data_IF_230321551664
#
_entry.id   IF_230321551664
#
_cell.length_a   1.000
_cell.length_b   1.000
_cell.length_c   1.000
_cell.angle_alpha   90.00
_cell.angle_beta   90.00
_cell.angle_gamma   90.00
#
_symmetry.space_group_name_H-M   'P 1'
#
loop_
_entity.id
_entity.type
_entity.pdbx_description
1 polymer ?
#
# COMPACT_ATOMS: atom_id res chain seq x y z
N UNK A 1 -1.70 -46.80 -34.01
CA UNK A 1 -0.33 -45.38 -34.53
C UNK A 1 -0.95 -44.33 -33.45
N UNK A 2 -2.87 -44.46 -33.90
CA UNK A 2 -3.42 -42.82 -33.39
C UNK A 2 -4.08 -42.98 -31.90
N UNK A 3 -4.03 -44.26 -31.22
CA UNK A 3 -3.91 -44.56 -29.76
C UNK A 3 -3.10 -43.88 -28.74
N UNK A 4 -1.97 -44.40 -29.37
CA UNK A 4 -0.61 -44.11 -28.65
C UNK A 4 -0.58 -41.93 -28.55
N UNK A 5 -0.83 -41.75 -29.78
CA UNK A 5 -0.76 -40.13 -29.99
C UNK A 5 -2.07 -39.55 -29.23
N UNK A 6 -3.14 -39.87 -28.75
CA UNK A 6 -3.85 -39.49 -27.52
C UNK A 6 -3.86 -39.47 -26.35
N UNK A 7 -3.32 -40.70 -25.84
CA UNK A 7 -2.64 -41.15 -24.74
C UNK A 7 -1.44 -39.60 -24.19
N UNK A 8 -0.45 -39.63 -25.17
CA UNK A 8 0.32 -38.49 -25.18
C UNK A 8 -0.08 -37.29 -24.79
N UNK A 9 -0.90 -36.86 -25.88
CA UNK A 9 -1.75 -35.13 -25.86
C UNK A 9 -2.66 -35.41 -24.59
N UNK A 10 -3.16 -36.19 -23.83
CA UNK A 10 -3.71 -36.20 -22.53
C UNK A 10 -2.80 -35.96 -21.57
N UNK A 11 -1.58 -36.49 -21.37
CA UNK A 11 -0.76 -36.39 -20.44
C UNK A 11 -0.31 -35.16 -20.02
N UNK A 12 -0.19 -34.42 -21.64
CA UNK A 12 0.54 -33.38 -21.32
C UNK A 12 -0.29 -32.30 -21.08
N UNK A 13 -1.51 -32.42 -21.56
CA UNK A 13 -2.58 -31.52 -21.10
C UNK A 13 -2.71 -31.50 -19.45
N UNK A 14 -2.84 -32.63 -18.95
CA UNK A 14 -3.11 -32.52 -17.46
C UNK A 14 -1.57 -32.53 -16.89
N UNK A 15 -0.37 -32.44 -17.34
CA UNK A 15 1.08 -32.08 -16.56
C UNK A 15 0.99 -30.06 -16.98
N UNK A 16 0.23 -29.69 -17.72
CA UNK A 16 0.07 -28.64 -18.04
C UNK A 16 -1.26 -28.03 -17.19
N UNK A 17 -2.46 -28.42 -17.15
CA UNK A 17 -3.55 -28.26 -15.69
C UNK A 17 -2.65 -27.89 -14.70
N UNK A 18 -2.03 -29.25 -13.95
CA UNK A 18 -1.08 -29.08 -12.77
C UNK A 18 -0.23 -27.82 -13.04
N UNK A 19 0.27 -27.62 -13.52
CA UNK A 19 1.30 -26.17 -13.83
C UNK A 19 0.41 -25.17 -13.08
N UNK A 20 -0.68 -24.60 -14.39
CA UNK A 20 -2.04 -23.79 -13.62
C UNK A 20 -2.16 -24.10 -11.99
N UNK A 21 -2.40 -25.06 -11.99
CA UNK A 21 -2.93 -25.46 -10.45
C UNK A 21 -1.63 -24.85 -9.49
N UNK A 22 -0.44 -25.11 -9.75
CA UNK A 22 0.95 -24.71 -8.91
C UNK A 22 0.78 -23.09 -8.96
N UNK A 23 0.06 -22.49 -9.62
CA UNK A 23 0.53 -20.81 -9.97
C UNK A 23 -0.75 -20.06 -8.95
N UNK A 24 -1.81 -20.73 -9.70
CA UNK A 24 -3.34 -20.44 -8.79
C UNK A 24 -2.52 -20.38 -6.81
N UNK A 25 -2.32 -22.02 -6.69
CA UNK A 25 -1.79 -21.50 -5.03
C UNK A 25 -0.47 -20.77 -4.90
N UNK A 26 0.20 -20.24 -6.00
CA UNK A 26 1.27 -19.39 -5.74
C UNK A 26 2.36 -20.40 -5.37
N UNK A 27 2.60 -21.85 -5.22
CA UNK A 27 3.87 -22.55 -5.14
C UNK A 27 4.79 -22.42 -6.32
N UNK A 28 4.49 -22.15 -7.65
CA UNK A 28 4.94 -21.80 -8.62
C UNK A 28 5.17 -20.17 -9.24
N UNK A 29 6.34 -19.99 -10.07
CA UNK A 29 6.20 -18.51 -10.37
C UNK A 29 5.21 -18.44 -11.86
N UNK A 30 4.13 -17.56 -11.92
CA UNK A 30 3.34 -17.71 -13.06
C UNK A 30 4.26 -17.07 -14.54
N UNK A 31 3.23 -17.86 -15.40
CA UNK A 31 4.36 -17.42 -16.69
C UNK A 31 2.72 -17.16 -17.65
N UNK A 32 2.82 -16.00 -17.81
CA UNK A 32 1.75 -15.16 -18.47
C UNK A 32 1.47 -15.37 -20.03
N UNK A 33 2.44 -15.83 -20.76
CA UNK A 33 2.74 -16.31 -21.84
C UNK A 33 1.97 -17.85 -22.11
N UNK A 34 1.72 -18.66 -21.32
CA UNK A 34 0.85 -20.07 -21.53
C UNK A 34 -0.54 -19.82 -21.07
N UNK A 35 -0.68 -18.57 -20.37
CA UNK A 35 -2.04 -18.73 -19.85
C UNK A 35 -2.73 -17.75 -20.71
N UNK A 36 -2.10 -17.13 -22.35
CA UNK A 36 -1.97 -16.43 -23.31
C UNK A 36 -3.02 -16.83 -24.32
N UNK A 37 -3.48 -18.61 -23.59
CA UNK A 37 -4.79 -18.72 -25.08
C UNK A 37 -6.14 -18.61 -24.13
N UNK A 38 -7.05 -18.83 -25.11
CA UNK A 38 -8.46 -18.85 -24.37
C UNK A 38 -9.00 -20.13 -23.49
N UNK A 39 -8.00 -21.31 -23.99
CA UNK A 39 -7.96 -22.23 -22.93
C UNK A 39 -7.39 -21.78 -21.72
N UNK A 40 -6.39 -21.48 -21.73
CA UNK A 40 -4.92 -20.81 -20.52
C UNK A 40 -6.41 -20.11 -19.46
N UNK A 41 -6.96 -18.74 -20.67
CA UNK A 41 -7.69 -18.14 -19.31
C UNK A 41 -9.05 -18.85 -18.85
N UNK A 42 -9.63 -19.43 -19.45
CA UNK A 42 -10.64 -20.19 -18.91
C UNK A 42 -10.56 -21.07 -18.27
N UNK A 43 -9.09 -21.44 -17.93
CA UNK A 43 -8.84 -22.70 -16.67
C UNK A 43 -8.64 -21.97 -15.48
N UNK A 44 -7.61 -20.88 -16.06
CA UNK A 44 -7.48 -20.05 -14.80
C UNK A 44 -8.27 -19.28 -14.04
N UNK A 45 -9.45 -18.60 -14.40
CA UNK A 45 -10.62 -18.36 -13.81
C UNK A 45 -11.85 -19.32 -13.39
N UNK A 46 -11.77 -20.68 -13.59
CA UNK A 46 -12.30 -21.54 -13.51
C UNK A 46 -12.14 -22.02 -12.07
N UNK A 47 -10.30 -22.28 -11.86
CA UNK A 47 -9.66 -22.70 -10.60
C UNK A 47 -10.31 -21.61 -9.25
N UNK A 48 -10.11 -20.18 -9.86
CA UNK A 48 -10.21 -19.28 -8.87
C UNK A 48 -11.64 -19.37 -8.53
N UNK A 49 -12.56 -19.38 -9.54
CA UNK A 49 -13.98 -19.24 -9.41
C UNK A 49 -14.10 -20.48 -8.32
N UNK A 50 -13.75 -21.95 -8.17
CA UNK A 50 -13.93 -22.99 -7.30
C UNK A 50 -13.33 -22.58 -6.15
N UNK A 51 -12.30 -22.30 -6.00
CA UNK A 51 -11.77 -21.47 -4.72
C UNK A 51 -12.60 -21.37 -3.96
N UNK A 52 -13.28 -19.91 -4.95
CA UNK A 52 -14.50 -18.55 -4.39
C UNK A 52 -15.64 -19.41 -3.62
N UNK A 53 -16.04 -20.20 -4.62
CA UNK A 53 -17.36 -21.12 -3.89
C UNK A 53 -16.73 -21.28 -2.67
N UNK A 54 -15.78 -22.37 -2.86
CA UNK A 54 -15.11 -23.16 -1.39
C UNK A 54 -14.98 -22.71 -0.26
N UNK A 55 -14.81 -20.79 0.02
CA UNK A 55 -14.62 -19.93 0.63
C UNK A 55 -15.66 -19.45 1.35
N UNK A 56 -16.52 -18.90 0.48
CA UNK A 56 -17.72 -18.15 0.61
C UNK A 56 -19.02 -18.45 -0.10
N UNK A 57 -20.20 -18.06 -0.96
CA UNK A 57 -21.19 -17.79 -1.89
C UNK A 57 -20.58 -16.77 -2.17
N UNK A 58 -20.64 -15.70 -1.37
CA UNK A 58 -20.70 -14.23 -1.91
C UNK A 58 -19.71 -13.65 -2.66
N UNK A 59 -18.29 -14.96 -2.43
CA UNK A 59 -17.31 -14.64 -3.27
C UNK A 59 -17.21 -15.43 -4.71
N UNK A 60 -18.66 -15.85 -4.88
CA UNK A 60 -18.79 -16.77 -6.31
C UNK A 60 -19.40 -16.16 -7.44
N UNK A 61 -18.71 -15.28 -7.72
CA UNK A 61 -18.80 -13.71 -8.67
C UNK A 61 -18.64 -14.57 -10.11
N UNK A 62 -19.38 -14.48 -11.05
CA UNK A 62 -18.92 -14.89 -12.82
C UNK A 62 -19.27 -13.40 -13.31
N UNK A 63 -17.60 -13.25 -13.81
CA UNK A 63 -17.80 -11.70 -14.78
C UNK A 63 -18.45 -12.22 -16.21
N UNK A 64 -18.85 -10.83 -17.04
CA UNK A 64 -19.59 -11.32 -17.84
C UNK A 64 -18.43 -10.99 -19.20
N UNK A 65 -18.98 -11.66 -19.94
CA UNK A 65 -17.90 -11.87 -21.21
C UNK A 65 -16.87 -10.84 -21.81
N UNK A 66 -17.65 -9.77 -21.40
CA UNK A 66 -16.65 -8.16 -21.81
C UNK A 66 -16.17 -7.40 -20.74
N UNK A 67 -16.22 -8.27 -19.53
CA UNK A 67 -15.47 -7.93 -18.18
C UNK A 67 -13.88 -7.50 -18.72
N UNK A 68 -13.34 -8.40 -18.66
CA UNK A 68 -11.67 -8.05 -19.11
C UNK A 68 -11.61 -7.20 -20.22
N UNK A 69 -12.40 -7.28 -21.42
CA UNK A 69 -12.05 -7.07 -22.30
C UNK A 69 -12.51 -4.74 -21.77
N UNK A 70 -13.22 -4.77 -21.21
CA UNK A 70 -13.39 -3.14 -20.32
C UNK A 70 -12.24 -2.93 -19.16
N UNK A 71 -12.13 -4.10 -18.69
CA UNK A 71 -10.93 -3.64 -17.57
C UNK A 71 -9.61 -3.46 -18.01
N UNK A 72 -8.90 -4.37 -19.53
CA UNK A 72 -7.68 -4.19 -20.08
C UNK A 72 -7.75 -2.65 -20.83
N UNK A 73 -9.04 -2.39 -21.38
CA UNK A 73 -9.24 -0.88 -21.84
C UNK A 73 -9.24 -0.29 -20.87
N UNK A 74 -9.86 0.38 -19.54
CA UNK A 74 -9.37 1.39 -18.38
C UNK A 74 -8.28 0.99 -18.09
N UNK A 75 -7.11 0.37 -18.22
CA UNK A 75 -6.14 -0.21 -17.56
C UNK A 75 -5.07 0.44 -18.77
N UNK A 76 -5.56 0.54 -19.82
CA UNK A 76 -4.71 0.97 -21.03
C UNK A 76 -4.61 2.52 -21.20
N UNK A 77 -6.31 2.93 -20.40
CA UNK A 77 -6.37 4.50 -20.29
C UNK A 77 -5.55 5.15 -18.70
N UNK A 78 -5.13 4.47 -18.69
CA UNK A 78 -4.36 4.94 -17.48
C UNK A 78 -3.03 6.07 -17.19
N UNK A 79 -3.24 6.77 -16.80
CA UNK A 79 -2.10 7.53 -17.20
C UNK A 79 -1.12 7.38 -16.53
N UNK A 80 -0.05 6.89 -17.38
CA UNK A 80 1.28 6.78 -16.62
C UNK A 80 1.81 7.34 -15.66
N UNK A 81 1.43 7.09 -14.50
CA UNK A 81 1.84 7.92 -12.63
C UNK A 81 3.03 7.66 -12.66
N UNK A 82 4.30 8.14 -13.50
CA UNK A 82 5.70 8.73 -13.11
C UNK A 82 5.76 9.02 -11.87
N UNK A 83 5.80 8.12 -10.61
CA UNK A 83 6.28 8.10 -9.56
C UNK A 83 5.89 9.64 -8.77
N UNK A 84 5.29 10.02 -7.72
CA UNK A 84 5.26 11.56 -7.20
C UNK A 84 6.84 11.69 -7.38
N UNK A 85 7.21 12.69 -7.88
CA UNK A 85 8.49 13.73 -7.89
C UNK A 85 8.68 13.98 -6.30
N UNK A 86 9.27 13.17 -5.11
CA UNK A 86 9.16 14.02 -4.08
C UNK A 86 9.45 15.40 -3.97
N UNK A 87 8.75 16.21 -4.25
CA UNK A 87 8.74 17.40 -4.12
C UNK A 87 9.43 18.01 -3.01
N UNK A 88 10.55 17.98 -2.73
CA UNK A 88 11.24 18.31 -1.72
C UNK A 88 11.03 19.33 -1.24
N UNK A 89 10.26 18.89 0.10
CA UNK A 89 9.44 20.17 0.61
C UNK A 89 10.70 21.00 1.74
N UNK A 90 10.58 22.15 1.41
CA UNK A 90 11.93 23.14 2.01
C UNK A 90 11.66 22.21 3.63
N UNK A 91 12.96 21.98 4.20
CA UNK A 91 13.12 21.78 5.34
C UNK A 91 12.75 22.71 6.41
N UNK A 92 12.99 24.11 6.15
CA UNK A 92 12.84 25.44 6.77
C UNK A 92 11.23 25.89 7.33
N UNK A 93 10.17 25.04 6.57
CA UNK A 93 8.79 25.29 7.02
C UNK A 93 8.33 24.30 8.48
N UNK A 94 9.42 23.47 9.00
CA UNK A 94 8.96 22.63 10.39
C UNK A 94 9.73 23.43 11.67
N UNK A 95 10.96 24.03 11.02
CA UNK A 95 11.38 24.55 12.71
C UNK A 95 11.55 26.34 12.67
N UNK A 96 10.39 26.56 12.41
CA UNK A 96 10.15 28.08 12.41
C UNK A 96 9.39 28.96 13.54
N UNK A 97 9.32 27.55 14.82
CA UNK A 97 8.21 28.73 15.74
C UNK A 97 8.77 27.97 17.17
N UNK A 98 9.22 26.92 16.69
CA UNK A 98 9.41 26.31 18.68
C UNK A 98 10.65 27.01 19.27
N UNK A 99 11.79 27.54 18.86
CA UNK A 99 12.50 27.87 19.49
C UNK A 99 12.43 29.43 20.15
N UNK A 100 11.57 30.40 19.76
CA UNK A 100 11.39 31.58 20.28
C UNK A 100 10.56 31.72 21.60
N UNK A 101 9.57 30.41 21.78
CA UNK A 101 8.68 30.61 23.19
C UNK A 101 9.49 30.21 24.57
N UNK A 102 10.68 29.51 24.22
CA UNK A 102 11.18 29.20 25.55
C UNK A 102 12.17 30.25 25.79
N UNK A 103 13.36 30.65 24.89
CA UNK A 103 13.52 32.26 25.58
C UNK A 103 12.68 33.54 26.23
N UNK A 104 11.73 33.34 25.90
CA UNK A 104 11.01 34.72 26.29
C UNK A 104 10.31 34.32 27.48
N UNK A 105 10.10 33.19 27.89
CA UNK A 105 9.69 32.54 29.21
C UNK A 105 10.77 32.52 30.16
N UNK A 106 12.04 32.29 29.86
CA UNK A 106 12.94 32.28 31.37
C UNK A 106 13.29 33.85 31.33
N UNK A 107 13.61 34.70 29.78
CA UNK A 107 13.90 35.93 30.52
C UNK A 107 12.45 37.17 31.44
N UNK A 108 10.98 36.38 31.14
CA UNK A 108 9.98 37.30 31.69
C UNK A 108 9.98 36.67 33.08
N UNK A 109 10.39 35.03 33.42
CA UNK A 109 10.20 34.57 34.63
C UNK A 109 11.54 35.13 36.19
N UNK A 110 12.93 35.82 34.92
CA UNK A 110 13.84 36.46 35.52
C UNK A 110 13.41 37.49 36.00
N UNK A 111 12.49 38.69 34.93
CA UNK A 111 12.51 39.79 35.96
C UNK A 111 11.66 39.82 36.69
N UNK A 112 10.38 39.01 36.81
CA UNK A 112 9.61 39.13 37.63
C UNK A 112 10.21 38.69 38.97
N UNK A 113 10.93 37.87 39.28
CA UNK A 113 11.71 37.10 40.40
C UNK A 113 12.55 37.73 41.06
N UNK A 114 13.57 38.39 39.99
CA UNK A 114 14.70 39.08 40.58
C UNK A 114 14.66 39.90 41.81
N UNK A 115 13.32 40.77 42.18
CA UNK A 115 13.28 41.67 43.13
C UNK A 115 13.29 41.17 44.64
N UNK A 116 12.80 39.76 44.76
CA UNK A 116 11.73 39.07 45.66
C UNK A 116 12.62 38.04 46.54
N UNK A 117 13.89 37.42 45.79
CA UNK A 117 14.74 36.07 46.01
C UNK A 117 15.66 36.44 46.21
N UNK A 118 16.11 36.91 47.24
CA UNK A 118 17.79 36.87 47.71
C UNK A 118 18.25 35.64 48.20
N UNK A 119 18.67 34.54 47.08
CA UNK A 119 19.15 33.06 47.49
C UNK A 119 19.52 32.96 46.50
N UNK A 120 20.96 32.17 46.29
CA UNK A 120 21.80 31.15 45.33
C UNK A 120 21.14 30.02 45.19
N UNK A 121 20.93 29.55 43.61
CA UNK A 121 20.28 28.23 43.50
C UNK A 121 20.88 27.87 42.04
N UNK A 122 21.66 26.80 42.51
CA UNK A 122 22.46 25.96 41.19
C UNK A 122 20.96 25.19 40.33
N UNK A 123 21.54 25.44 38.96
CA UNK A 123 20.40 24.89 38.24
C UNK A 123 21.09 23.65 37.74
N UNK A 124 19.67 22.96 37.89
CA UNK A 124 19.85 21.09 37.92
C UNK A 124 18.79 21.50 36.37
N UNK A 125 19.68 20.72 35.44
CA UNK A 125 19.22 20.54 34.18
C UNK A 125 18.12 19.13 33.77
N UNK A 126 16.70 19.84 33.33
CA UNK A 126 15.76 18.76 33.68
C UNK A 126 15.99 18.80 31.71
N UNK A 127 16.11 17.20 31.51
CA UNK A 127 16.75 16.91 30.26
C UNK A 127 14.79 16.32 30.16
N UNK A 128 13.83 16.90 28.69
CA UNK A 128 12.70 16.37 28.47
C UNK A 128 12.92 15.03 27.50
N UNK A 129 12.42 13.90 28.00
CA UNK A 129 12.88 12.78 27.37
C UNK A 129 12.26 12.95 25.92
N UNK A 130 13.20 12.76 24.57
CA UNK A 130 12.45 12.96 23.11
C UNK A 130 12.67 11.60 23.02
N UNK A 131 12.53 10.59 23.82
CA UNK A 131 12.69 8.99 23.54
C UNK A 131 11.38 8.53 23.05
N UNK A 132 10.30 9.01 23.53
CA UNK A 132 8.61 8.71 22.98
C UNK A 132 8.40 8.92 21.65
N UNK A 133 8.88 10.13 21.50
CA UNK A 133 8.52 10.36 19.73
C UNK A 133 9.65 9.49 19.01
N UNK A 134 10.42 9.45 19.23
CA UNK A 134 11.82 8.30 18.21
C UNK A 134 10.87 7.07 18.36
N UNK A 135 10.34 6.55 19.23
CA UNK A 135 9.72 5.14 19.32
C UNK A 135 8.34 5.23 18.55
N UNK A 136 7.54 5.83 18.60
CA UNK A 136 6.70 6.08 17.90
C UNK A 136 7.05 6.67 16.56
N UNK A 137 8.03 6.97 15.61
CA UNK A 137 8.36 7.27 14.66
C UNK A 137 8.69 6.09 14.15
N UNK A 138 9.58 5.19 14.46
CA UNK A 138 10.04 3.89 14.29
C UNK A 138 9.17 2.68 14.35
N UNK A 139 8.18 2.90 14.97
CA UNK A 139 6.92 1.89 15.18
C UNK A 139 6.16 2.34 14.28
N UNK A 140 5.62 3.14 13.03
CA UNK A 140 5.09 3.79 12.56
C UNK A 140 5.72 3.22 11.36
N UNK A 141 7.24 3.93 11.15
CA UNK A 141 7.66 2.94 9.88
C UNK A 141 8.10 1.74 9.70
N UNK A 142 8.16 1.19 10.79
CA UNK A 142 7.77 -0.30 10.51
C UNK A 142 6.73 -0.67 10.05
N UNK A 143 5.75 -0.39 10.93
CA UNK A 143 4.53 -0.57 10.29
C UNK A 143 4.22 -0.46 8.83
N UNK A 144 4.93 0.60 8.67
CA UNK A 144 4.45 1.06 6.70
C UNK A 144 5.32 0.01 5.95
N UNK A 145 6.10 -0.37 6.26
CA UNK A 145 7.67 -1.49 5.71
C UNK A 145 6.83 -2.81 5.48
N UNK A 146 5.83 -3.32 6.98
CA UNK A 146 5.08 -4.46 6.80
C UNK A 146 4.21 -4.82 5.89
N UNK A 147 3.17 -3.58 5.70
CA UNK A 147 1.67 -3.61 5.35
C UNK A 147 1.95 -3.15 3.56
N UNK A 148 2.99 -3.22 2.74
CA UNK A 148 3.37 -2.95 1.59
C UNK A 148 1.91 -2.18 0.63
N UNK A 149 1.70 -1.43 1.18
CA UNK A 149 0.70 -0.09 0.76
C UNK A 149 1.68 1.30 0.84
N UNK A 150 1.74 1.75 -0.38
CA UNK A 150 2.50 2.88 -0.80
C UNK A 150 1.11 4.02 -0.66
N UNK A 151 1.75 4.95 -0.36
CA UNK A 151 0.67 6.35 0.38
C UNK A 151 -1.00 6.27 0.00
N UNK A 152 -1.61 6.43 0.94
CA UNK A 152 -3.06 6.39 0.92
C UNK A 152 -3.22 7.55 -0.04
N UNK A 153 -4.12 7.70 -0.91
CA UNK A 153 -4.40 8.61 -1.85
C UNK A 153 -5.77 8.78 -1.52
N UNK A 154 -6.47 9.96 -0.95
CA UNK A 154 -7.69 10.29 -0.81
C UNK A 154 -7.96 10.73 -2.04
N UNK A 155 -9.23 10.39 -2.36
CA UNK A 155 -9.73 10.87 -3.64
C UNK A 155 -10.89 11.46 -3.57
N UNK A 156 -11.48 12.56 -3.63
CA UNK A 156 -12.90 13.58 -3.16
C UNK A 156 -13.42 13.28 -4.75
N UNK A 157 -14.49 12.61 -4.67
CA UNK A 157 -15.33 12.79 -5.81
C UNK A 157 -16.25 14.32 -5.99
N UNK A 158 -15.81 15.40 -6.66
CA UNK A 158 -16.35 16.38 -6.57
C UNK A 158 -17.68 15.94 -7.29
N UNK A 159 -18.61 15.71 -6.62
CA UNK A 159 -19.82 15.66 -7.03
C UNK A 159 -20.67 17.22 -7.99
N UNK A 160 -20.22 17.31 -8.99
CA UNK A 160 -21.02 18.13 -10.15
C UNK A 160 -22.09 18.73 -10.34
N UNK A 161 -22.15 19.71 -9.76
CA UNK A 161 -23.51 20.87 -9.78
C UNK A 161 -24.11 21.52 -10.98
N UNK A 162 -24.54 19.91 -11.55
CA UNK A 162 -25.51 20.91 -13.13
C UNK A 162 -26.33 22.02 -12.46
N UNK A 163 -26.01 22.94 -12.53
CA UNK A 163 -26.70 24.01 -12.11
C UNK A 163 -27.96 24.56 -13.50
N UNK A 164 -28.77 24.76 -12.91
CA UNK A 164 -29.80 25.35 -14.20
C UNK A 164 -30.32 24.90 -15.34
#
# INVERSE_FOLDING_TARGET
>A
MQALKSHSDDDQLNAWEAAVSSWVDGEAEIRPEELDSPYGRQVWDTYHLIGDVMRTDALAIRTSDRFYARLSKAIDEEPTVLAPNAMKRPLVQRYGVSGLAVVAAVAAALWVGLPYMGVNSVPGTLVASAQDDQLWNDYADLHRDFVGTGPVRHVSFESGALGQ
#
